data_IF_309779988660
#
_entry.id   IF_309779988660
#
_cell.length_a   1.000
_cell.length_b   1.000
_cell.length_c   1.000
_cell.angle_alpha   90.00
_cell.angle_beta   90.00
_cell.angle_gamma   90.00
#
_symmetry.space_group_name_H-M   'P 1'
#
loop_
_entity.id
_entity.type
_entity.pdbx_description
1 polymer ?
#
# COMPACT_ATOMS: atom_id res chain seq x y z
N UNK A 1 -5.36 9.83 -3.37
CA UNK A 1 -5.05 10.94 -2.22
C UNK A 1 -5.91 10.45 -1.37
N UNK A 2 -7.10 10.01 -1.20
CA UNK A 2 -8.19 9.85 -0.18
C UNK A 2 -7.96 9.47 1.07
N UNK A 3 -7.05 8.34 1.04
CA UNK A 3 -6.16 8.20 2.06
C UNK A 3 -5.57 9.01 3.46
N UNK A 4 -4.62 9.92 2.50
CA UNK A 4 -4.46 10.79 3.21
C UNK A 4 -5.07 12.00 3.44
N UNK A 5 -6.14 12.07 2.97
CA UNK A 5 -7.25 12.99 3.47
C UNK A 5 -8.14 12.65 4.83
N UNK A 6 -8.21 11.18 4.65
CA UNK A 6 -9.14 10.53 5.83
C UNK A 6 -7.83 10.72 7.07
N UNK A 7 -6.79 10.29 6.73
CA UNK A 7 -6.23 10.43 7.69
C UNK A 7 -5.74 11.87 8.38
N UNK A 8 -5.27 12.41 7.50
CA UNK A 8 -5.37 14.32 8.17
C UNK A 8 -7.22 14.62 9.33
N UNK A 9 -7.74 13.82 8.54
CA UNK A 9 -9.20 14.23 9.01
C UNK A 9 -9.46 13.58 10.31
N UNK A 10 -9.03 12.37 10.27
CA UNK A 10 -8.98 11.52 11.52
C UNK A 10 -8.23 11.96 12.77
N UNK A 11 -7.10 12.22 12.29
CA UNK A 11 -5.87 13.52 13.21
C UNK A 11 -6.10 14.29 13.99
N UNK A 12 -7.09 14.96 13.07
CA UNK A 12 -7.25 16.52 13.64
C UNK A 12 -8.97 16.14 14.30
N UNK A 13 -9.76 15.28 14.28
CA UNK A 13 -10.69 14.98 14.60
C UNK A 13 -10.95 13.92 15.59
N UNK A 14 -10.25 12.93 16.01
CA UNK A 14 -10.28 12.16 16.88
C UNK A 14 -10.61 12.54 18.37
N UNK A 15 -10.06 13.56 18.53
CA UNK A 15 -10.05 14.48 20.15
C UNK A 15 -12.06 14.73 20.59
N UNK A 16 -12.79 14.89 19.47
CA UNK A 16 -13.62 15.49 19.76
C UNK A 16 -14.74 14.50 20.62
N UNK A 17 -15.00 13.18 20.42
CA UNK A 17 -15.80 12.52 21.53
C UNK A 17 -14.93 10.99 20.69
N UNK A 18 -15.24 10.14 22.05
CA UNK A 18 -15.25 8.66 22.53
C UNK A 18 -15.59 7.53 20.62
N UNK A 19 -16.94 8.14 20.72
CA UNK A 19 -17.83 7.92 19.24
C UNK A 19 -17.22 8.20 18.18
N UNK A 20 -17.04 9.53 17.99
CA UNK A 20 -15.92 10.29 16.76
C UNK A 20 -14.81 9.74 16.91
N UNK A 21 -14.20 9.46 17.51
CA UNK A 21 -12.84 9.16 17.76
C UNK A 21 -12.41 6.90 17.04
N UNK A 22 -13.47 6.48 17.61
CA UNK A 22 -13.90 5.20 17.22
C UNK A 22 -13.90 5.03 15.50
N UNK A 23 -14.62 5.89 15.60
CA UNK A 23 -15.21 6.06 13.57
C UNK A 23 -14.17 6.39 12.87
N UNK A 24 -13.26 7.52 13.32
CA UNK A 24 -11.94 8.14 12.70
C UNK A 24 -11.13 7.28 12.78
N UNK A 25 -10.34 6.39 13.60
CA UNK A 25 -9.95 5.23 13.20
C UNK A 25 -10.14 4.31 12.51
N UNK A 26 -11.36 3.62 12.29
CA UNK A 26 -11.68 2.89 11.45
C UNK A 26 -12.01 3.15 10.14
N UNK A 27 -11.91 4.64 9.55
CA UNK A 27 -11.56 5.08 8.26
C UNK A 27 -10.27 5.17 8.29
N UNK A 28 -9.70 5.71 9.17
CA UNK A 28 -7.87 6.02 9.05
C UNK A 28 -7.36 4.72 8.61
N UNK A 29 -7.58 3.02 8.87
CA UNK A 29 -7.38 1.91 8.94
C UNK A 29 -7.99 1.78 7.41
N UNK A 30 -8.95 1.88 7.18
CA UNK A 30 -9.97 1.48 5.93
C UNK A 30 -9.09 2.43 4.96
N UNK A 31 -8.72 3.35 4.93
CA UNK A 31 -8.38 4.56 4.40
C UNK A 31 -6.74 3.58 3.22
N UNK A 32 -5.98 3.24 4.70
CA UNK A 32 -5.01 2.45 4.32
C UNK A 32 -5.22 1.20 3.02
N UNK A 33 -5.99 0.29 3.40
CA UNK A 33 -6.43 -1.17 2.83
C UNK A 33 -6.83 -0.28 1.58
N UNK A 34 -7.97 0.51 1.24
CA UNK A 34 -8.26 1.14 0.29
C UNK A 34 -7.27 1.78 -0.77
N UNK A 35 -6.09 2.38 -0.36
CA UNK A 35 -4.48 2.39 -0.73
C UNK A 35 -4.15 1.26 -1.73
N UNK A 36 -3.78 0.47 -0.82
CA UNK A 36 -3.27 -0.84 -1.26
C UNK A 36 -4.24 -1.48 -2.61
N UNK A 37 -5.19 -1.73 -2.23
CA UNK A 37 -5.93 -1.94 -3.46
C UNK A 37 -6.23 -1.36 -4.38
N UNK A 38 -5.89 -0.12 -4.49
CA UNK A 38 -6.44 0.75 -5.66
C UNK A 38 -4.58 0.86 -6.33
N UNK A 39 -3.53 0.87 -5.68
CA UNK A 39 -2.13 1.11 -5.94
C UNK A 39 -1.57 -0.10 -6.75
N UNK A 40 -2.48 -1.39 -6.71
CA UNK A 40 -2.11 -2.63 -7.67
C UNK A 40 -2.98 -2.34 -8.78
N UNK A 41 -3.89 -1.33 -9.36
CA UNK A 41 -4.68 -1.59 -10.77
C UNK A 41 -3.43 -0.99 -11.37
N UNK A 42 -2.99 0.20 -11.64
CA UNK A 42 -1.89 0.72 -12.42
C UNK A 42 -0.69 -0.57 -13.02
N UNK A 43 0.03 -0.75 -11.72
CA UNK A 43 0.98 -1.89 -12.41
C UNK A 43 0.02 -3.35 -12.58
N UNK A 44 -0.65 -3.87 -12.26
CA UNK A 44 -1.41 -4.91 -12.84
C UNK A 44 -1.81 -4.83 -14.12
N UNK A 45 -2.82 -3.86 -14.63
CA UNK A 45 -3.07 -3.15 -15.76
C UNK A 45 -1.87 -2.84 -16.73
N UNK A 46 -1.25 -2.43 -16.46
CA UNK A 46 0.31 -2.03 -17.80
C UNK A 46 0.94 -3.55 -17.45
N UNK A 47 1.49 -4.13 -16.55
CA UNK A 47 2.28 -5.33 -16.76
C UNK A 47 1.56 -6.59 -17.54
N UNK A 48 0.11 -6.60 -16.95
CA UNK A 48 -0.69 -7.60 -18.24
C UNK A 48 -1.75 -7.11 -19.21
N UNK A 49 -1.26 -6.34 -19.50
CA UNK A 49 -2.10 -5.35 -21.15
C UNK A 49 -2.24 -6.46 -21.62
N UNK A 50 -1.18 -7.34 -22.01
CA UNK A 50 -2.00 -8.25 -22.76
C UNK A 50 -2.56 -9.70 -22.53
N UNK A 51 -2.36 -9.65 -21.13
CA UNK A 51 -2.95 -10.93 -20.74
C UNK A 51 -4.12 -10.81 -19.61
N UNK A 52 -5.28 -10.39 -20.55
CA UNK A 52 -6.58 -9.90 -19.74
C UNK A 52 -7.07 -11.02 -18.23
N UNK A 53 -7.18 -12.40 -18.20
CA UNK A 53 -7.13 -13.45 -18.05
C UNK A 53 -6.22 -13.02 -16.20
N UNK A 54 -5.41 -13.16 -16.36
CA UNK A 54 -4.37 -12.88 -15.60
C UNK A 54 -4.78 -11.35 -15.04
N UNK A 55 -4.27 -10.40 -15.58
CA UNK A 55 -5.08 -8.81 -14.90
C UNK A 55 -6.35 -8.88 -13.86
N UNK A 56 -7.38 -9.44 -14.61
CA UNK A 56 -8.78 -9.87 -13.92
C UNK A 56 -8.46 -10.63 -12.50
N UNK A 57 -7.79 -12.09 -12.53
CA UNK A 57 -7.47 -12.51 -11.37
C UNK A 57 -6.62 -11.96 -10.08
N UNK A 58 -5.56 -11.13 -10.29
CA UNK A 58 -5.15 -10.43 -9.53
C UNK A 58 -5.57 -9.35 -9.01
N UNK A 59 -6.22 -8.48 -9.68
CA UNK A 59 -7.35 -7.27 -9.61
C UNK A 59 -8.59 -8.05 -8.55
N UNK A 60 -9.07 -8.87 -8.61
CA UNK A 60 -10.08 -9.66 -7.79
C UNK A 60 -9.43 -10.09 -6.52
N UNK A 61 -8.30 -10.44 -6.72
CA UNK A 61 -8.01 -11.23 -5.95
C UNK A 61 -7.48 -10.41 -4.42
N UNK A 62 -6.46 -9.19 -5.04
CA UNK A 62 -6.64 -8.13 -3.75
C UNK A 62 -7.79 -7.11 -3.51
N UNK A 63 -8.57 -7.03 -4.64
CA UNK A 63 -10.14 -6.70 -3.50
C UNK A 63 -10.55 -7.30 -3.17
N UNK A 64 -10.88 -8.54 -2.96
CA UNK A 64 -11.53 -9.39 -2.18
C UNK A 64 -10.58 -9.76 -0.99
N UNK A 65 -9.00 -9.46 -0.71
CA UNK A 65 -8.79 -9.41 0.33
C UNK A 65 -8.22 -8.24 0.88
N UNK A 66 -8.72 -7.10 0.02
CA UNK A 66 -8.78 -5.39 0.91
C UNK A 66 -9.98 -5.58 1.49
N UNK A 67 -11.02 -6.10 0.73
CA UNK A 67 -12.56 -6.31 1.62
C UNK A 67 -12.58 -6.79 3.03
N UNK A 68 -11.84 -8.27 2.74
CA UNK A 68 -11.59 -9.06 4.19
C UNK A 68 -11.46 -8.25 5.13
N UNK A 69 -10.05 -7.43 5.09
CA UNK A 69 -9.21 -6.64 5.73
C UNK A 69 -10.01 -5.34 6.03
N UNK A 70 -10.69 -4.75 5.57
CA UNK A 70 -11.37 -3.42 5.83
C UNK A 70 -12.65 -4.36 6.40
N UNK A 71 -13.52 -5.18 6.39
CA UNK A 71 -14.61 -6.03 7.05
C UNK A 71 -13.41 -6.04 8.89
N UNK A 72 -12.73 -6.79 8.82
CA UNK A 72 -11.85 -6.94 9.67
C UNK A 72 -11.91 -5.88 10.79
N UNK A 73 -10.89 -4.35 10.19
CA UNK A 73 -10.82 -3.31 10.56
C UNK A 73 -12.10 -2.28 11.15
N UNK A 74 -13.00 -2.38 10.45
CA UNK A 74 -14.28 -2.14 10.97
C UNK A 74 -14.82 -2.79 12.48
N UNK A 75 -14.79 -3.78 12.77
CA UNK A 75 -14.79 -4.09 14.04
C UNK A 75 -14.42 -3.38 14.86
N UNK A 76 -15.24 -3.06 16.04
CA UNK A 76 -14.57 -1.72 16.84
C UNK A 76 -13.47 -2.38 18.21
N UNK A 77 -13.66 -3.80 18.00
CA UNK A 77 -12.45 -4.43 19.05
C UNK A 77 -11.10 -4.56 18.17
N UNK A 78 -10.64 -4.42 17.25
CA UNK A 78 -9.79 -4.37 16.68
C UNK A 78 -8.98 -3.19 15.87
N UNK A 79 -9.72 -1.88 16.45
CA UNK A 79 -9.08 -0.91 16.58
C UNK A 79 -8.77 0.05 17.63
N UNK A 80 -8.22 -1.28 19.15
CA UNK A 80 -7.69 -1.07 20.15
C UNK A 80 -5.92 -1.01 20.50
N UNK A 81 -5.51 -0.39 20.45
CA UNK A 81 -3.80 -0.41 20.50
C UNK A 81 -3.51 -2.12 21.26
N UNK A 82 -3.89 -2.87 21.69
CA UNK A 82 -3.63 -3.85 21.55
C UNK A 82 -3.40 -4.67 20.65
N UNK A 83 -4.27 -4.12 19.32
CA UNK A 83 -4.34 -5.45 18.10
C UNK A 83 -2.98 -4.56 17.11
N UNK A 84 -2.47 -3.85 17.26
CA UNK A 84 -1.28 -2.56 16.86
C UNK A 84 -0.48 -3.95 15.33
N UNK A 85 -0.13 -4.48 16.35
CA UNK A 85 0.67 -5.93 15.52
C UNK A 85 -0.09 -6.85 14.29
N UNK A 86 -1.33 -6.77 14.73
CA UNK A 86 -2.41 -7.65 14.10
C UNK A 86 -2.36 -6.79 12.50
N UNK A 87 -3.08 -5.16 13.25
CA UNK A 87 -3.21 -4.08 12.04
C UNK A 87 -1.68 -4.32 10.86
N UNK A 88 -0.45 -3.90 11.78
CA UNK A 88 0.68 -3.87 10.69
C UNK A 88 0.73 -5.09 9.85
N UNK A 89 0.76 -6.84 10.64
CA UNK A 89 0.69 -7.37 10.19
C UNK A 89 -0.43 -7.86 8.47
N UNK A 90 -1.69 -7.58 9.01
CA UNK A 90 -2.68 -7.39 7.54
C UNK A 90 -2.30 -6.81 6.71
N UNK A 91 -1.70 -5.46 6.80
CA UNK A 91 -1.47 -4.22 5.91
C UNK A 91 0.15 -5.04 5.23
N UNK A 92 0.61 -5.29 5.84
CA UNK A 92 2.21 -5.63 5.08
C UNK A 92 1.98 -6.96 4.31
N UNK A 93 0.71 -7.97 4.74
CA UNK A 93 0.56 -9.24 4.19
C UNK A 93 -0.39 -8.74 2.51
N UNK A 94 -0.81 -8.02 2.94
CA UNK A 94 -1.71 -7.18 1.85
C UNK A 94 -0.83 -6.72 0.46
N UNK A 95 0.30 -5.79 0.98
CA UNK A 95 1.31 -5.44 0.24
C UNK A 95 2.49 -6.78 -0.52
N UNK A 96 2.79 -7.71 0.07
CA UNK A 96 3.39 -8.48 0.04
C UNK A 96 2.64 -9.52 -0.37
N UNK A 97 1.34 -9.53 -0.77
CA UNK A 97 0.52 -10.63 -2.08
C UNK A 97 1.27 -9.50 -3.64
N UNK A 98 1.70 -8.78 -3.57
CA UNK A 98 2.18 -8.01 -4.97
C UNK A 98 3.33 -8.83 -5.20
N UNK A 99 3.86 -9.46 -4.30
CA UNK A 99 5.27 -10.30 -5.29
C UNK A 99 4.88 -11.47 -6.12
N UNK A 100 3.47 -12.40 -5.73
CA UNK A 100 3.06 -12.87 -6.77
C UNK A 100 2.78 -12.54 -8.01
N UNK A 101 2.19 -11.55 -8.43
CA UNK A 101 1.95 -10.79 -9.59
C UNK A 101 3.15 -9.93 -10.22
N UNK A 102 3.78 -9.63 -9.69
CA UNK A 102 5.36 -8.80 -9.72
C UNK A 102 6.34 -9.75 -10.27
N UNK A 103 6.30 -11.15 -9.91
CA UNK A 103 7.33 -12.21 -10.37
C UNK A 103 6.48 -12.85 -11.62
N UNK A 104 5.02 -12.98 -11.59
CA UNK A 104 4.58 -13.65 -13.13
C UNK A 104 4.66 -12.00 -13.88
N UNK A 105 4.46 -11.32 -13.56
CA UNK A 105 4.93 -10.10 -14.92
C UNK A 105 6.07 -9.77 -15.16
N UNK A 106 7.22 -10.33 -14.60
CA UNK A 106 8.68 -10.40 -14.49
C UNK A 106 8.67 -11.47 -15.84
N UNK A 107 8.17 -12.31 -15.22
CA UNK A 107 8.36 -13.60 -16.24
C UNK A 107 8.15 -13.32 -17.45
N UNK A 108 6.59 -13.09 -17.98
CA UNK A 108 5.90 -12.70 -19.27
C UNK A 108 6.01 -11.58 -20.13
N UNK A 109 7.29 -10.51 -18.98
CA UNK A 109 7.57 -9.36 -19.80
C UNK A 109 9.25 -9.58 -19.73
N UNK A 110 9.83 -10.80 -19.76
CA UNK A 110 11.39 -10.83 -19.31
C UNK A 110 12.01 -9.80 -20.76
N UNK A 111 13.31 -9.39 -20.57
CA UNK A 111 14.46 -9.01 -21.41
C UNK A 111 14.13 -7.28 -21.61
N UNK A 112 12.87 -6.76 -20.53
CA UNK A 112 12.39 -5.68 -20.64
C UNK A 112 12.90 -4.44 -20.07
N UNK A 113 13.44 -4.22 -19.79
CA UNK A 113 14.42 -2.82 -19.24
C UNK A 113 13.99 -2.23 -18.14
N UNK A 114 12.72 -1.58 -18.85
CA UNK A 114 11.46 -0.76 -18.03
C UNK A 114 11.01 -2.01 -17.12
N UNK A 115 10.40 -3.32 -17.20
CA UNK A 115 9.74 -3.69 -16.25
C UNK A 115 11.20 -4.26 -15.16
N UNK A 116 12.27 -4.23 -15.27
CA UNK A 116 13.36 -4.81 -13.96
C UNK A 116 13.53 -3.50 -13.43
N UNK A 117 13.45 -2.00 -14.14
CA UNK A 117 13.47 -0.91 -13.31
C UNK A 117 12.43 -0.89 -12.32
N UNK A 118 11.40 -0.89 -12.81
CA UNK A 118 10.00 -0.56 -12.26
C UNK A 118 9.57 -1.73 -11.21
N UNK A 119 10.12 -2.64 -11.37
CA UNK A 119 10.24 -3.85 -10.26
C UNK A 119 11.24 -3.86 -9.09
N UNK A 120 12.97 -3.05 -9.56
CA UNK A 120 13.60 -2.32 -8.80
C UNK A 120 13.22 -1.46 -7.39
N UNK A 121 12.60 -0.55 -8.15
CA UNK A 121 11.44 0.98 -7.51
C UNK A 121 10.76 -0.05 -6.45
N UNK A 122 9.72 -0.81 -7.07
CA UNK A 122 8.18 -1.09 -6.15
C UNK A 122 9.14 -2.49 -5.13
N UNK A 123 10.34 -2.83 -5.19
CA UNK A 123 11.17 -3.07 -3.82
C UNK A 123 12.01 -2.35 -2.92
N UNK A 124 12.05 -1.16 -3.59
CA UNK A 124 12.55 0.23 -2.80
C UNK A 124 11.01 0.56 -2.10
N UNK A 125 10.20 0.61 -2.89
CA UNK A 125 8.54 0.95 -2.15
C UNK A 125 8.26 -0.13 -0.76
N UNK A 126 8.34 -1.45 -1.54
CA UNK A 126 8.18 -2.42 -0.39
C UNK A 126 9.06 -2.44 0.85
N UNK A 127 10.67 -2.09 0.99
CA UNK A 127 11.12 -1.84 1.86
C UNK A 127 11.06 -0.41 2.61
N UNK A 128 10.68 0.48 2.09
CA UNK A 128 10.27 1.87 2.74
C UNK A 128 8.64 1.54 3.70
N UNK A 129 7.96 0.53 3.37
CA UNK A 129 6.58 0.21 3.59
C UNK A 129 7.16 -0.28 5.00
N UNK A 130 7.88 -1.86 4.62
CA UNK A 130 8.26 -2.20 5.81
C UNK A 130 8.82 -1.35 6.80
N UNK A 131 9.75 -0.42 6.80
CA UNK A 131 9.99 0.14 7.83
C UNK A 131 9.25 1.18 8.11
N UNK A 132 8.53 1.46 7.59
CA UNK A 132 7.55 2.75 8.04
C UNK A 132 6.68 1.67 9.29
N UNK A 133 6.34 0.30 8.69
CA UNK A 133 5.51 -0.75 9.68
C UNK A 133 6.40 -1.04 11.34
N UNK A 134 7.41 -1.14 10.77
CA UNK A 134 8.91 -1.21 12.09
C UNK A 134 8.49 -0.29 12.52
N UNK A 135 8.51 1.12 12.10
CA UNK A 135 8.34 2.41 13.22
C UNK A 135 7.31 1.98 14.18
N UNK A 136 5.97 2.11 13.06
CA UNK A 136 4.56 2.05 13.80
C UNK A 136 4.53 0.90 14.98
N UNK A 137 4.96 -0.37 14.89
CA UNK A 137 4.95 -1.05 16.03
C UNK A 137 5.97 -1.21 17.29
N UNK A 138 7.17 -0.81 17.20
CA UNK A 138 7.93 -1.10 17.64
C UNK A 138 8.60 0.38 18.64
N UNK A 139 6.88 1.38 17.90
CA UNK A 139 7.48 2.88 19.18
C UNK A 139 9.02 3.33 19.21
N UNK A 140 9.59 3.55 18.41
CA UNK A 140 10.97 4.05 18.47
C UNK A 140 10.58 5.01 17.86
N UNK A 141 10.94 6.66 18.09
CA UNK A 141 12.11 6.65 19.48
C UNK A 141 11.51 7.23 20.87
N UNK A 142 10.33 7.33 20.96
CA UNK A 142 9.67 7.97 21.73
C UNK A 142 9.54 6.72 23.43
N UNK A 143 9.50 4.96 22.41
CA UNK A 143 9.82 3.87 23.81
C UNK A 143 10.90 4.14 24.53
N UNK A 144 12.60 5.00 23.97
CA UNK A 144 13.45 5.11 24.52
C UNK A 144 13.54 6.38 25.05
N UNK A 145 13.09 7.59 24.82
CA UNK A 145 13.13 8.99 25.64
C UNK A 145 11.39 8.97 25.79
N UNK A 146 11.06 8.54 26.87
CA UNK A 146 9.52 9.05 26.95
C UNK A 146 9.50 11.04 27.28
N UNK A 147 8.84 11.51 27.02
CA UNK A 147 8.70 13.16 26.76
C UNK A 147 9.18 14.00 26.05
N UNK A 148 10.41 13.65 25.14
CA UNK A 148 11.43 14.00 24.21
C UNK A 148 10.56 14.03 22.95
N UNK A 149 10.13 13.28 22.55
CA UNK A 149 9.88 13.20 21.19
C UNK A 149 7.73 13.50 21.54
N UNK A 150 7.17 13.92 22.28
CA UNK A 150 5.29 14.40 22.15
C UNK A 150 5.10 14.76 21.51
N UNK A 151 5.54 16.00 20.48
CA UNK A 151 5.38 16.50 19.40
C UNK A 151 6.00 16.51 18.29
N UNK A 152 7.25 16.58 18.22
CA UNK A 152 7.78 15.81 16.59
C UNK A 152 8.53 14.79 16.90
N UNK A 153 8.93 14.18 15.93
CA UNK A 153 9.71 12.86 15.64
C UNK A 153 9.42 11.64 16.13
N UNK A 154 8.04 11.53 17.21
CA UNK A 154 7.96 9.99 17.52
C UNK A 154 7.49 9.04 16.18
N UNK A 155 7.42 7.92 16.70
CA UNK A 155 7.11 6.88 15.25
C UNK A 155 6.41 7.33 14.53
N UNK A 156 5.26 7.52 15.04
CA UNK A 156 3.78 7.73 14.11
C UNK A 156 4.32 8.68 13.05
N UNK A 157 4.50 9.71 13.59
CA UNK A 157 4.97 10.77 12.50
C UNK A 157 5.55 10.37 11.39
N UNK A 158 6.99 9.73 11.90
CA UNK A 158 8.18 8.78 11.02
C UNK A 158 7.45 7.81 10.00
N UNK A 159 6.15 7.34 10.38
CA UNK A 159 5.56 6.22 9.75
C UNK A 159 4.49 7.02 9.08
N UNK A 160 3.88 7.65 8.60
CA UNK A 160 3.32 8.64 7.74
C UNK A 160 3.99 9.48 6.76
N UNK A 161 5.43 9.96 6.89
CA UNK A 161 6.34 10.02 6.17
C UNK A 161 6.95 9.10 5.42
N UNK A 162 7.26 7.96 6.01
CA UNK A 162 7.42 7.05 4.94
C UNK A 162 6.76 6.13 3.92
N UNK A 163 4.84 5.97 4.81
CA UNK A 163 3.56 6.33 3.92
C UNK A 163 3.72 7.31 2.83
N UNK A 164 4.33 8.27 2.83
CA UNK A 164 4.54 9.65 1.71
C UNK A 164 5.50 8.79 0.51
N UNK A 165 6.99 8.56 1.44
CA UNK A 165 7.88 8.11 0.25
C UNK A 165 7.68 7.01 -0.71
N UNK A 166 6.91 6.08 0.33
CA UNK A 166 6.62 4.68 -0.43
C UNK A 166 5.48 4.75 -1.50
N UNK A 167 4.91 5.98 -1.66
CA UNK A 167 3.47 6.36 -2.34
C UNK A 167 3.94 7.03 -3.55
N UNK A 168 5.36 8.25 -3.13
CA UNK A 168 5.68 8.92 -4.32
C UNK A 168 6.50 7.65 -5.27
N UNK A 169 7.64 6.75 -4.34
CA UNK A 169 8.07 5.53 -5.18
C UNK A 169 7.24 4.87 -6.05
N UNK A 170 6.23 4.88 -5.68
CA UNK A 170 5.25 3.93 -6.20
C UNK A 170 4.85 4.10 -7.02
N UNK A 171 4.85 5.53 -7.38
CA UNK A 171 4.05 6.29 -8.24
C UNK A 171 4.97 6.57 -9.66
N UNK A 172 6.75 6.67 -8.82
CA UNK A 172 7.68 6.78 -10.28
C UNK A 172 8.00 5.27 -11.07
N UNK A 173 7.49 4.05 -10.46
CA UNK A 173 7.46 2.85 -10.69
C UNK A 173 6.34 2.78 -11.61
N UNK A 174 5.19 3.36 -11.30
CA UNK A 174 4.23 2.96 -12.53
C UNK A 174 4.34 3.66 -13.54
N UNK A 175 4.71 5.20 -13.14
CA UNK A 175 4.99 6.25 -14.31
C UNK A 175 6.31 5.49 -15.51
N UNK A 176 7.52 4.70 -15.05
CA UNK A 176 8.00 3.78 -15.75
C UNK A 176 7.29 2.98 -16.72
N UNK A 177 6.22 2.11 -16.16
CA UNK A 177 5.65 1.21 -16.69
C UNK A 177 4.47 1.81 -18.05
N UNK A 178 3.59 2.71 -17.54
CA UNK A 178 3.27 3.76 -18.35
C UNK A 178 3.98 4.14 -19.66
N UNK A 179 5.33 5.17 -19.39
CA UNK A 179 5.91 5.27 -20.34
C UNK A 179 6.18 3.79 -21.83
N UNK A 180 6.66 2.78 -20.78
CA UNK A 180 7.11 1.98 -21.56
C UNK A 180 5.95 1.53 -23.05
N UNK A 181 4.71 1.04 -22.07
CA UNK A 181 3.74 1.09 -22.88
C UNK A 181 3.11 1.68 -23.72
N UNK A 182 3.32 3.23 -23.51
CA UNK A 182 3.21 4.26 -24.46
C UNK A 182 4.40 4.46 -25.91
N UNK A 183 5.55 3.98 -25.23
CA UNK A 183 6.51 3.87 -26.31
C UNK A 183 6.57 2.45 -27.23
N UNK A 184 6.43 1.18 -26.36
CA UNK A 184 5.97 0.71 -26.97
C UNK A 184 4.46 0.53 -27.46
N UNK A 185 4.12 1.09 -28.65
CA UNK A 185 2.18 1.08 -28.88
C UNK A 185 1.61 0.01 -29.43
N UNK A 186 1.60 -0.58 -28.23
CA UNK A 186 1.16 -2.40 -28.36
C UNK A 186 -0.49 -2.26 -29.16
N UNK A 187 -0.07 -2.75 -30.13
CA UNK A 187 -0.91 -3.77 -31.03
C UNK A 187 -0.71 -4.97 -30.11
N UNK A 188 -2.06 -5.40 -29.26
CA UNK A 188 -1.83 -7.01 -28.72
C UNK A 188 -1.70 -8.14 -29.62
N UNK A 189 -1.01 -7.93 -30.59
CA UNK A 189 -1.36 -9.02 -31.94
C UNK A 189 -0.58 -10.44 -31.87
N UNK A 190 -1.58 -11.11 -31.67
CA UNK A 190 -1.47 -12.86 -32.16
C UNK A 190 -0.47 -13.52 -30.96
N UNK A 191 -1.02 -13.61 -29.85
CA UNK A 191 -0.88 -14.74 -29.24
C UNK A 191 -1.75 -16.40 -28.81
N UNK A 192 -2.61 -16.17 -30.00
CA UNK A 192 -3.85 -16.67 -29.87
C UNK A 192 -3.89 -17.77 -32.02
N UNK A 193 -3.07 -18.63 -31.65
CA UNK A 193 -2.64 -19.37 -33.12
C UNK A 193 -2.33 -20.58 -32.55
#
# INVERSE_FOLDING_TARGET
>A
MSCLAISAAAHLLACHSRRASAVFWQLDYAGISVMIVASFVPPVYYAFLCHPPARAAYLCAIAALGALVVAALLSPSCSSPRYRRLRAALFLAMGLSGVVPALHALWLNWGHAACYLALGIEVVMGLTYATGAWFYVSRVPEKWRPGVFDVVGHSHQIFHVLVLVGAVTHYVAVAVLIHWREKVAVACGAASA
#
